data_IF_677598095440
#
_entry.id   IF_677598095440
#
_cell.length_a   1.000
_cell.length_b   1.000
_cell.length_c   1.000
_cell.angle_alpha   90.00
_cell.angle_beta   90.00
_cell.angle_gamma   90.00
#
_symmetry.space_group_name_H-M   'P 1'
#
loop_
_entity.id
_entity.type
_entity.pdbx_description
1 polymer ?
#
# COMPACT_ATOMS: atom_id res chain seq x y z
N UNK A 1 -14.08 -18.98 58.95
CA UNK A 1 -13.95 -17.68 58.65
C UNK A 1 -12.48 -17.78 57.49
N UNK A 2 -12.99 -17.67 56.31
CA UNK A 2 -12.13 -17.16 55.47
C UNK A 2 -12.00 -17.94 54.12
N UNK A 3 -13.19 -17.04 53.49
CA UNK A 3 -13.53 -17.82 52.15
C UNK A 3 -14.54 -16.55 51.47
N UNK A 4 -14.49 -15.33 51.87
CA UNK A 4 -15.64 -14.54 51.36
C UNK A 4 -14.43 -13.57 50.66
N UNK A 5 -13.33 -13.06 50.93
CA UNK A 5 -12.00 -12.57 50.42
C UNK A 5 -11.88 -12.81 49.04
N UNK A 6 -11.57 -14.11 48.59
CA UNK A 6 -11.00 -15.26 47.68
C UNK A 6 -11.36 -14.92 46.01
N UNK A 7 -13.13 -14.63 46.32
CA UNK A 7 -13.77 -14.54 45.07
C UNK A 7 -13.91 -13.65 44.24
N UNK A 8 -13.75 -12.32 45.11
CA UNK A 8 -14.11 -10.68 44.74
C UNK A 8 -12.78 -10.62 43.54
N UNK A 9 -11.47 -10.84 43.89
CA UNK A 9 -9.91 -10.70 43.44
C UNK A 9 -10.14 -11.05 42.14
N UNK A 10 -10.54 -12.71 42.42
CA UNK A 10 -10.22 -13.81 40.89
C UNK A 10 -11.51 -13.06 39.72
N UNK A 11 -12.64 -12.37 39.69
CA UNK A 11 -13.61 -12.16 38.98
C UNK A 11 -12.96 -10.61 38.82
N UNK A 12 -12.74 -9.97 39.13
CA UNK A 12 -12.14 -8.29 39.03
C UNK A 12 -10.78 -8.93 37.79
N UNK A 13 -9.99 -9.76 38.75
CA UNK A 13 -8.68 -10.09 37.51
C UNK A 13 -9.59 -10.50 36.25
N UNK A 14 -10.04 -11.80 36.52
CA UNK A 14 -10.80 -12.17 34.98
C UNK A 14 -11.45 -10.90 34.07
N UNK A 15 -12.07 -10.27 34.54
CA UNK A 15 -13.00 -8.85 33.72
C UNK A 15 -11.63 -8.13 33.25
N UNK A 16 -10.74 -7.40 33.66
CA UNK A 16 -10.06 -7.41 33.14
C UNK A 16 -9.27 -7.79 32.16
N UNK A 17 -8.49 -9.40 32.42
CA UNK A 17 -8.05 -9.74 31.44
C UNK A 17 -8.56 -9.96 30.27
N UNK A 18 -9.54 -10.22 30.41
CA UNK A 18 -11.01 -10.10 29.39
C UNK A 18 -11.33 -8.88 28.23
N UNK A 19 -11.21 -7.77 29.40
CA UNK A 19 -11.45 -6.41 28.75
C UNK A 19 -10.23 -6.24 27.52
N UNK A 20 -8.61 -6.81 28.57
CA UNK A 20 -7.53 -6.98 27.57
C UNK A 20 -7.08 -7.58 26.57
N UNK A 21 -7.53 -8.93 26.63
CA UNK A 21 -8.05 -9.33 25.15
C UNK A 21 -8.45 -9.21 24.38
N UNK A 22 -9.97 -8.65 25.20
CA UNK A 22 -10.60 -7.88 23.50
C UNK A 22 -10.37 -6.64 22.95
N UNK A 23 -9.59 -6.03 24.05
CA UNK A 23 -8.81 -4.41 23.34
C UNK A 23 -7.54 -4.76 22.54
N UNK A 24 -7.29 -6.07 22.61
CA UNK A 24 -5.70 -6.36 21.56
C UNK A 24 -6.60 -7.18 20.86
N UNK A 25 -7.66 -7.65 20.57
CA UNK A 25 -8.17 -8.16 19.23
C UNK A 25 -8.83 -7.17 18.50
N UNK A 26 -9.40 -5.67 19.03
CA UNK A 26 -9.75 -4.48 18.35
C UNK A 26 -8.33 -3.53 17.69
N UNK A 27 -7.68 -4.32 17.68
CA UNK A 27 -6.14 -3.36 17.08
C UNK A 27 -6.58 -3.98 15.44
N UNK A 28 -7.07 -2.83 14.37
CA UNK A 28 -6.76 -3.51 13.25
C UNK A 28 -5.62 -3.19 13.06
N UNK A 29 -4.99 -4.57 12.69
CA UNK A 29 -3.55 -3.98 12.15
C UNK A 29 -3.89 -4.13 10.76
N UNK A 30 -3.01 -2.57 10.02
CA UNK A 30 -2.84 -2.73 8.91
C UNK A 30 -2.74 -0.84 8.11
N UNK A 31 -1.58 -1.17 8.23
CA UNK A 31 -1.05 0.67 7.19
C UNK A 31 -0.43 -0.65 6.38
N UNK A 32 -1.65 0.11 5.48
CA UNK A 32 -1.24 0.01 4.10
C UNK A 32 -0.24 1.21 3.42
N UNK A 33 0.60 0.83 3.07
CA UNK A 33 1.26 1.73 2.21
C UNK A 33 0.67 1.91 0.85
N UNK A 34 1.03 3.00 0.29
CA UNK A 34 0.53 4.06 -0.99
C UNK A 34 1.21 3.85 -1.71
N UNK A 35 1.49 3.89 -3.00
CA UNK A 35 2.16 4.19 -4.22
C UNK A 35 1.98 5.49 -4.40
N UNK A 36 3.37 6.38 -4.80
CA UNK A 36 3.61 7.31 -4.75
C UNK A 36 2.45 8.02 -6.04
N UNK A 37 1.35 8.99 -5.57
CA UNK A 37 0.62 9.21 -6.81
C UNK A 37 1.03 9.99 -8.43
N UNK A 38 2.10 10.79 -7.91
CA UNK A 38 2.24 11.28 -9.41
C UNK A 38 3.59 10.09 -10.17
N UNK A 39 4.10 9.20 -9.35
CA UNK A 39 4.61 8.25 -10.15
C UNK A 39 3.40 7.43 -10.71
N UNK A 40 2.83 7.05 -10.26
CA UNK A 40 1.32 6.44 -11.10
C UNK A 40 1.29 6.97 -11.83
N UNK A 41 0.47 8.56 -11.75
CA UNK A 41 -0.22 9.07 -12.89
C UNK A 41 0.83 8.93 -14.11
N UNK A 42 2.23 9.45 -13.91
CA UNK A 42 3.14 9.05 -15.00
C UNK A 42 3.48 8.28 -15.85
N UNK A 43 3.24 7.13 -15.09
CA UNK A 43 3.15 5.55 -15.84
C UNK A 43 1.69 5.84 -16.57
N UNK A 44 0.53 5.69 -15.91
CA UNK A 44 -0.43 5.26 -16.07
C UNK A 44 -0.79 6.68 -17.57
N UNK A 45 0.25 7.29 -17.89
CA UNK A 45 -0.23 8.18 -18.82
C UNK A 45 0.50 7.67 -20.27
N UNK A 46 1.61 6.92 -19.62
CA UNK A 46 2.81 5.66 -20.44
C UNK A 46 3.78 6.38 -20.79
N UNK A 47 4.66 7.41 -19.57
CA UNK A 47 5.48 8.18 -19.62
C UNK A 47 6.55 7.86 -18.39
N UNK A 48 8.01 8.07 -18.97
CA UNK A 48 9.02 6.96 -18.22
C UNK A 48 9.10 7.83 -16.82
N UNK A 49 8.88 7.36 -15.66
CA UNK A 49 8.98 8.04 -14.24
C UNK A 49 10.54 7.07 -13.73
N UNK A 50 11.07 8.45 -13.01
CA UNK A 50 12.68 8.51 -12.40
C UNK A 50 12.56 9.15 -11.39
N UNK A 51 13.27 9.36 -10.63
CA UNK A 51 13.81 9.89 -9.62
C UNK A 51 15.00 10.78 -9.36
N UNK A 52 15.36 11.72 -9.01
CA UNK A 52 16.58 12.38 -8.86
C UNK A 52 16.99 12.63 -7.50
N UNK A 53 18.04 12.25 -6.86
CA UNK A 53 18.50 12.26 -5.85
C UNK A 53 19.18 13.77 -5.51
N UNK A 54 18.40 14.80 -4.75
CA UNK A 54 18.59 15.98 -4.68
C UNK A 54 19.05 16.58 -3.24
N UNK A 55 19.87 17.77 -2.81
CA UNK A 55 20.20 18.11 -1.69
C UNK A 55 18.85 18.15 -0.25
N UNK A 56 17.94 18.31 -1.07
CA UNK A 56 16.37 18.32 0.05
C UNK A 56 15.75 16.92 -0.30
N UNK A 57 16.48 15.95 -0.70
CA UNK A 57 15.87 14.27 -0.92
C UNK A 57 15.77 14.05 -2.36
N UNK A 58 14.48 12.88 -2.23
CA UNK A 58 14.20 12.52 -3.80
C UNK A 58 13.16 13.35 -4.44
N UNK A 59 13.25 13.18 -5.86
CA UNK A 59 12.40 14.24 -6.66
C UNK A 59 11.72 13.26 -7.58
N UNK A 60 10.56 13.10 -7.55
CA UNK A 60 10.30 12.45 -8.82
C UNK A 60 10.12 13.00 -10.58
N UNK A 61 10.55 12.78 -11.17
CA UNK A 61 10.73 13.31 -12.65
C UNK A 61 9.85 12.37 -13.55
N UNK A 62 9.02 12.98 -13.95
CA UNK A 62 8.24 12.51 -15.27
C UNK A 62 8.75 12.85 -16.81
N UNK A 63 9.44 11.89 -17.99
CA UNK A 63 9.67 12.21 -19.29
C UNK A 63 8.68 11.94 -20.34
N UNK A 64 7.96 13.14 -20.45
CA UNK A 64 7.43 13.33 -21.43
C UNK A 64 7.83 13.00 -23.08
N UNK A 65 7.08 12.67 -24.06
CA UNK A 65 7.02 12.04 -25.32
C UNK A 65 7.84 13.43 -25.88
N UNK A 66 9.28 13.10 -26.39
CA UNK A 66 9.76 14.11 -26.49
C UNK A 66 11.25 14.21 -26.17
N UNK A 67 11.11 13.75 -25.36
CA UNK A 67 12.43 13.86 -24.05
C UNK A 67 12.17 14.90 -22.61
N UNK A 68 11.41 15.94 -22.82
CA UNK A 68 11.11 16.60 -21.91
C UNK A 68 11.00 16.38 -20.33
N UNK A 69 11.43 16.32 -19.71
CA UNK A 69 11.32 15.62 -18.08
C UNK A 69 10.82 17.01 -17.15
N UNK A 70 9.91 16.35 -16.37
CA UNK A 70 9.73 17.43 -15.52
C UNK A 70 8.84 17.18 -14.10
N UNK A 71 8.74 17.92 -13.35
CA UNK A 71 8.24 17.44 -11.58
C UNK A 71 6.82 17.03 -11.66
N UNK A 72 6.89 15.31 -11.54
CA UNK A 72 6.28 14.25 -11.40
C UNK A 72 4.71 14.85 -10.83
N UNK A 73 4.98 15.69 -9.96
CA UNK A 73 3.79 16.40 -8.93
C UNK A 73 3.17 17.44 -9.34
N UNK A 74 4.02 18.35 -10.59
CA UNK A 74 3.72 19.35 -11.11
C UNK A 74 3.09 19.08 -12.61
N UNK A 75 3.06 17.83 -12.84
CA UNK A 75 2.31 17.01 -13.89
C UNK A 75 1.34 16.60 -13.41
N UNK A 76 0.81 16.03 -12.08
CA UNK A 76 0.13 15.53 -11.85
C UNK A 76 -0.88 16.84 -11.38
N UNK A 77 -0.76 17.73 -11.18
CA UNK A 77 -1.41 19.24 -10.45
C UNK A 77 -1.54 20.07 -11.65
N UNK A 78 -1.06 19.72 -13.01
CA UNK A 78 -1.69 20.24 -13.86
C UNK A 78 -0.87 21.17 -13.94
N UNK A 79 0.36 22.02 -13.19
CA UNK A 79 0.89 23.12 -13.18
C UNK A 79 1.92 22.74 -14.17
N UNK A 80 2.25 22.04 -14.69
CA UNK A 80 3.58 21.76 -16.14
C UNK A 80 3.07 20.55 -16.82
N UNK A 81 2.90 20.99 -18.14
CA UNK A 81 3.53 19.82 -18.97
C UNK A 81 1.66 19.29 -19.32
N UNK A 82 1.09 20.10 -19.09
CA UNK A 82 -0.82 20.08 -19.23
C UNK A 82 -1.45 19.64 -20.77
N UNK A 83 -0.35 20.11 -21.57
CA UNK A 83 -0.75 19.44 -22.97
C UNK A 83 -0.67 18.20 -22.75
N UNK A 84 0.09 17.52 -22.10
CA UNK A 84 0.83 15.84 -22.13
C UNK A 84 -0.43 15.27 -21.28
N UNK A 85 -1.14 15.80 -20.16
CA UNK A 85 -2.23 15.15 -19.20
C UNK A 85 -3.29 14.69 -19.57
N UNK A 86 -3.94 13.66 -18.94
CA UNK A 86 -5.27 12.75 -19.31
C UNK A 86 -6.22 14.31 -19.83
N UNK A 87 -6.54 15.32 -19.62
CA UNK A 87 -7.21 15.95 -19.91
C UNK A 87 -7.25 16.50 -21.45
N UNK A 88 -6.29 16.94 -21.75
CA UNK A 88 -5.58 16.95 -22.92
C UNK A 88 -5.68 16.20 -24.14
N UNK A 89 -5.49 14.57 -23.80
CA UNK A 89 -5.13 13.89 -24.28
C UNK A 89 -6.65 13.45 -24.79
N UNK A 90 -7.54 13.45 -23.74
CA UNK A 90 -8.96 12.83 -24.43
C UNK A 90 -9.64 14.54 -24.85
N UNK A 91 -9.47 15.36 -24.92
CA UNK A 91 -10.16 16.53 -25.38
C UNK A 91 -10.56 17.47 -24.23
N UNK A 92 -11.19 17.53 -23.13
CA UNK A 92 -11.57 18.14 -21.89
C UNK A 92 -10.27 19.49 -21.60
N UNK A 93 -11.18 20.36 -21.42
CA UNK A 93 -10.33 21.49 -20.54
C UNK A 93 -9.94 21.29 -18.88
N UNK A 94 -8.65 21.38 -18.91
CA UNK A 94 -7.68 20.84 -17.57
C UNK A 94 -8.08 22.22 -16.47
N UNK A 95 -8.53 22.28 -15.37
CA UNK A 95 -8.68 23.63 -14.49
C UNK A 95 -7.63 22.96 -13.31
N UNK A 96 -7.10 24.04 -12.35
CA UNK A 96 -6.56 23.77 -10.96
C UNK A 96 -7.82 24.42 -10.03
N UNK A 97 -7.84 23.35 -9.37
CA UNK A 97 -8.90 23.89 -8.44
C UNK A 97 -8.10 23.93 -6.91
N UNK A 98 -9.24 24.03 -6.11
CA UNK A 98 -8.74 24.39 -4.42
C UNK A 98 -9.75 23.28 -3.61
N UNK A 99 -9.45 22.68 -2.53
CA UNK A 99 -10.37 22.58 -1.65
C UNK A 99 -11.07 20.90 -2.04
N UNK A 100 -12.31 20.65 -1.18
CA UNK A 100 -12.79 19.37 -0.98
C UNK A 100 -12.05 18.13 -1.88
N UNK A 101 -12.33 18.65 -3.22
CA UNK A 101 -11.78 17.58 -4.23
C UNK A 101 -10.29 17.42 -4.39
N UNK A 102 -9.93 17.86 -3.58
CA UNK A 102 -8.24 17.58 -3.36
C UNK A 102 -8.13 17.11 -2.18
N UNK A 103 -9.15 16.33 -1.50
CA UNK A 103 -8.68 15.54 -0.85
C UNK A 103 -7.92 14.28 -0.64
N UNK A 104 -8.23 13.88 -1.61
CA UNK A 104 -7.88 12.29 -1.67
C UNK A 104 -6.18 11.99 -1.55
N UNK A 105 -5.50 13.00 -2.19
CA UNK A 105 -4.44 12.78 -1.47
C UNK A 105 -4.05 13.88 -0.20
N UNK A 106 -4.81 14.61 0.36
CA UNK A 106 -4.27 15.19 1.26
C UNK A 106 -3.72 16.61 0.71
N UNK A 107 -4.35 17.07 -0.73
CA UNK A 107 -3.68 18.44 -1.09
C UNK A 107 -4.45 19.56 -1.11
N UNK A 108 -4.01 20.56 -1.18
CA UNK A 108 -4.89 22.25 -0.97
C UNK A 108 -5.02 22.46 -2.28
N UNK A 109 -4.40 21.65 -3.82
CA UNK A 109 -4.87 21.92 -5.18
C UNK A 109 -4.72 20.64 -6.00
N UNK A 110 -5.48 20.90 -6.83
CA UNK A 110 -5.85 19.31 -7.99
C UNK A 110 -6.39 19.55 -9.33
N UNK A 111 -5.89 18.95 -10.56
CA UNK A 111 -5.94 18.81 -11.66
C UNK A 111 -7.62 18.15 -11.38
N UNK A 112 -8.42 19.21 -12.79
CA UNK A 112 -9.49 18.65 -12.87
C UNK A 112 -9.80 18.62 -14.39
N UNK A 113 -10.76 17.67 -14.72
CA UNK A 113 -11.22 17.56 -15.99
C UNK A 113 -12.28 18.19 -16.35
N UNK A 114 -12.68 19.10 -16.92
CA UNK A 114 -14.15 19.60 -17.10
C UNK A 114 -14.69 18.40 -18.53
N UNK A 115 -15.83 18.11 -17.72
CA UNK A 115 -16.48 17.40 -19.44
C UNK A 115 -17.85 17.85 -19.41
N UNK A 116 -18.31 17.40 -20.85
CA UNK A 116 -18.96 17.92 -21.23
C UNK A 116 -19.96 18.56 -20.85
N UNK A 117 -21.10 17.83 -19.87
CA UNK A 117 -21.59 18.11 -19.00
C UNK A 117 -21.51 19.16 -17.91
N UNK A 118 -20.13 20.01 -18.12
CA UNK A 118 -19.67 20.95 -17.10
C UNK A 118 -19.55 20.44 -15.63
N UNK A 119 -19.12 18.99 -15.84
CA UNK A 119 -19.03 18.71 -14.28
C UNK A 119 -17.29 18.97 -14.23
N UNK A 120 -16.98 19.33 -12.82
CA UNK A 120 -15.57 18.89 -12.74
C UNK A 120 -14.98 17.83 -12.07
N UNK A 121 -14.34 16.35 -12.64
CA UNK A 121 -13.77 15.57 -11.76
C UNK A 121 -12.12 15.79 -11.53
N UNK A 122 -11.71 15.16 -10.57
CA UNK A 122 -10.38 15.06 -10.51
C UNK A 122 -9.44 14.08 -11.47
N UNK A 123 -8.56 14.55 -11.94
CA UNK A 123 -7.77 13.48 -13.04
C UNK A 123 -7.65 12.15 -12.84
N UNK A 124 -6.83 11.89 -11.34
CA UNK A 124 -7.01 10.83 -11.10
C UNK A 124 -7.83 9.44 -10.95
N UNK A 125 -9.24 10.27 -10.39
CA UNK A 125 -10.54 9.67 -10.09
C UNK A 125 -11.24 9.56 -11.78
N UNK A 126 -10.75 10.33 -12.45
CA UNK A 126 -11.46 10.29 -13.52
C UNK A 126 -10.73 9.00 -14.59
N UNK A 127 -9.63 8.57 -14.30
CA UNK A 127 -8.67 7.94 -15.01
C UNK A 127 -8.78 6.27 -13.95
N UNK A 128 -9.93 6.25 -13.04
CA UNK A 128 -10.20 5.18 -12.24
C UNK A 128 -8.59 4.39 -11.35
N UNK A 129 -7.63 5.57 -11.17
CA UNK A 129 -6.14 5.01 -10.81
C UNK A 129 -6.15 4.30 -9.39
N UNK A 130 -5.70 3.07 -9.39
CA UNK A 130 -5.35 2.44 -7.85
C UNK A 130 -3.39 3.01 -7.30
N UNK A 131 -3.58 3.32 -5.93
CA UNK A 131 -2.60 3.63 -5.58
C UNK A 131 -2.38 2.66 -4.50
N UNK A 132 -2.89 1.70 -3.96
CA UNK A 132 -2.80 0.64 -3.08
C UNK A 132 -1.66 0.08 -3.60
N UNK A 133 -0.83 -0.19 -2.50
CA UNK A 133 0.42 -0.97 -2.76
C UNK A 133 0.14 -2.66 -2.54
N UNK A 134 0.32 -3.94 -3.38
CA UNK A 134 -0.40 -5.38 -2.99
C UNK A 134 0.52 -5.82 -2.26
N UNK A 135 -0.77 -6.43 -1.56
CA UNK A 135 -0.56 -6.86 0.29
C UNK A 135 0.94 -7.16 0.68
N UNK A 136 1.43 -7.52 0.91
CA UNK A 136 2.48 -8.13 1.49
C UNK A 136 2.02 -9.50 2.31
N UNK A 137 1.74 -10.46 1.65
CA UNK A 137 1.23 -11.56 2.03
C UNK A 137 1.93 -12.87 2.74
N UNK A 138 3.19 -12.35 2.86
CA UNK A 138 3.98 -12.86 3.59
C UNK A 138 4.66 -12.28 4.74
N UNK A 139 4.80 -10.98 5.19
CA UNK A 139 5.66 -10.16 5.72
C UNK A 139 6.85 -9.65 5.22
N UNK A 140 7.12 -9.87 3.78
CA UNK A 140 8.43 -9.18 3.07
C UNK A 140 8.11 -7.91 2.31
N UNK A 141 8.31 -6.68 3.19
CA UNK A 141 8.03 -5.56 2.03
C UNK A 141 9.80 -5.24 2.15
N UNK A 142 9.89 -4.60 1.15
CA UNK A 142 11.49 -4.15 0.66
C UNK A 142 12.41 -4.68 0.10
N UNK A 143 13.06 -5.27 -0.30
CA UNK A 143 14.15 -5.04 -1.14
C UNK A 143 14.54 -6.59 -1.93
N UNK A 144 13.69 -7.47 -1.98
CA UNK A 144 13.90 -8.96 -3.25
C UNK A 144 12.70 -9.09 -3.30
N UNK A 145 11.68 -8.43 -4.08
CA UNK A 145 10.80 -8.69 -5.51
C UNK A 145 11.30 -8.88 -6.40
N UNK A 146 12.08 -8.18 -6.96
CA UNK A 146 12.77 -8.45 -8.89
C UNK A 146 12.58 -9.73 -8.72
N UNK A 147 11.34 -10.55 -8.81
CA UNK A 147 11.08 -11.89 -8.70
C UNK A 147 10.09 -11.94 -9.84
N UNK A 148 9.95 -12.24 -10.77
CA UNK A 148 9.42 -12.73 -11.96
C UNK A 148 7.59 -12.53 -12.32
N UNK A 149 7.15 -11.56 -11.97
CA UNK A 149 5.49 -11.23 -12.88
C UNK A 149 5.88 -11.22 -14.32
N UNK A 150 5.75 -12.55 -15.01
CA UNK A 150 5.92 -13.07 -16.27
C UNK A 150 4.89 -12.19 -17.11
N UNK A 151 5.32 -11.09 -18.17
CA UNK A 151 4.67 -10.25 -19.04
C UNK A 151 4.53 -11.71 -19.78
N UNK A 152 3.02 -11.64 -20.45
CA UNK A 152 2.88 -13.13 -21.37
C UNK A 152 3.33 -12.49 -22.77
N UNK A 153 4.54 -13.16 -23.20
CA UNK A 153 4.66 -11.86 -24.39
C UNK A 153 6.25 -12.96 -25.03
N UNK A 154 7.11 -13.72 -23.77
CA UNK A 154 8.18 -13.78 -24.24
C UNK A 154 8.82 -15.45 -24.98
N UNK A 155 9.25 -15.69 -26.03
CA UNK A 155 8.89 -17.01 -26.30
C UNK A 155 10.53 -17.69 -25.66
N UNK A 156 10.47 -18.90 -25.90
CA UNK A 156 11.65 -19.31 -25.20
C UNK A 156 12.69 -20.00 -25.85
N UNK A 157 14.04 -19.73 -25.76
CA UNK A 157 14.88 -20.13 -26.10
C UNK A 157 16.37 -20.52 -25.29
N UNK A 158 16.99 -21.74 -24.85
CA UNK A 158 18.38 -21.80 -23.98
C UNK A 158 18.16 -21.59 -22.53
N UNK A 159 17.93 -22.19 -21.65
CA UNK A 159 18.46 -23.75 -21.47
C UNK A 159 19.27 -23.80 -20.38
N UNK A 160 19.54 -24.28 -19.18
CA UNK A 160 20.01 -25.08 -18.31
C UNK A 160 20.01 -24.95 -17.02
N UNK A 161 19.34 -26.62 -16.45
CA UNK A 161 19.39 -26.91 -15.06
C UNK A 161 20.83 -26.67 -14.34
N UNK A 162 20.79 -26.56 -13.03
CA UNK A 162 20.85 -28.02 -12.15
C UNK A 162 20.35 -27.83 -10.93
N UNK A 163 19.73 -29.13 -10.62
CA UNK A 163 19.37 -29.83 -9.48
C UNK A 163 19.74 -29.73 -8.00
N UNK A 164 17.98 -29.42 -7.31
CA UNK A 164 17.84 -29.94 -6.12
C UNK A 164 19.23 -30.63 -5.17
N UNK A 165 19.32 -30.51 -3.34
CA UNK A 165 18.17 -31.55 -2.49
C UNK A 165 17.16 -30.47 -1.59
N UNK A 166 16.49 -31.32 -1.48
CA UNK A 166 15.20 -31.58 -0.36
C UNK A 166 15.70 -31.13 0.79
N UNK A 167 14.40 -30.99 1.54
CA UNK A 167 14.84 -29.92 3.17
C UNK A 167 14.20 -31.41 4.28
N UNK A 168 14.67 -30.83 5.16
CA UNK A 168 15.06 -32.03 6.69
C UNK A 168 13.85 -31.17 7.06
N UNK A 169 12.85 -32.16 7.71
CA UNK A 169 11.22 -31.74 8.38
C UNK A 169 11.70 -31.46 10.09
N UNK A 170 10.74 -30.53 10.42
CA UNK A 170 11.10 -30.25 11.91
C UNK A 170 9.77 -31.03 12.66
N UNK A 171 10.23 -31.82 13.25
CA UNK A 171 9.42 -32.92 14.31
C UNK A 171 8.78 -31.98 15.58
N UNK A 172 7.05 -31.62 15.32
CA UNK A 172 6.55 -31.18 16.82
C UNK A 172 6.30 -32.20 17.68
N UNK A 173 7.17 -32.42 18.70
CA UNK A 173 6.49 -33.03 20.27
C UNK A 173 5.70 -31.88 21.18
N UNK A 174 4.69 -32.25 21.22
CA UNK A 174 3.71 -31.65 22.45
C UNK A 174 3.98 -32.20 23.92
N UNK A 175 4.58 -31.65 24.49
CA UNK A 175 4.20 -32.38 25.71
C UNK A 175 2.83 -31.90 27.30
N UNK A 176 2.29 -32.98 27.23
CA UNK A 176 1.04 -32.98 27.96
C UNK A 176 1.37 -32.94 29.57
N UNK A 177 0.69 -31.60 30.01
CA UNK A 177 0.65 -31.55 31.66
C UNK A 177 -0.43 -32.41 32.22
N UNK A 178 0.58 -32.98 33.08
CA UNK A 178 -0.20 -34.66 34.01
C UNK A 178 -0.35 -33.99 35.00
N UNK A 179 -0.86 -33.17 36.16
CA UNK A 179 -0.93 -32.81 37.21
C UNK A 179 -1.91 -33.46 38.08
N UNK A 180 -1.40 -34.73 39.06
CA UNK A 180 -2.98 -35.73 39.57
C UNK A 180 -2.52 -34.86 41.43
N UNK A 181 -3.30 -34.13 41.79
CA UNK A 181 -4.07 -34.20 42.92
C UNK A 181 -3.78 -34.94 44.03
N UNK A 182 -2.91 -34.69 45.49
CA UNK A 182 -2.96 -35.35 46.39
C UNK A 182 -4.31 -35.21 47.15
N UNK A 183 -5.34 -35.96 47.30
CA UNK A 183 -6.27 -35.70 48.90
C UNK A 183 -5.23 -36.55 49.57
N UNK A 184 -5.34 -35.95 50.85
CA UNK A 184 -5.15 -36.35 52.47
C UNK A 184 -6.47 -36.59 52.75
N UNK A 185 -6.98 -37.88 53.56
CA UNK A 185 -7.41 -38.20 54.40
C UNK A 185 -6.54 -38.12 55.81
#
# INVERSE_FOLDING_TARGET
MMNKEYHGSTRRVLCVALCAIICLSLIPGGVSAMRNPSAVYCEAMGYEYSTLSGENGETGICTMPGGAAVDAWDFLLGEEAAEYGYCARQGYVQKIVHGDACRVFGLDTCAVCVRDDGSEVEVSALMDLDFSEPACSSGACGLEAAGTDTVPGENPASGATPQSPLPVGIVVTAALVAGAFRIRR
#
